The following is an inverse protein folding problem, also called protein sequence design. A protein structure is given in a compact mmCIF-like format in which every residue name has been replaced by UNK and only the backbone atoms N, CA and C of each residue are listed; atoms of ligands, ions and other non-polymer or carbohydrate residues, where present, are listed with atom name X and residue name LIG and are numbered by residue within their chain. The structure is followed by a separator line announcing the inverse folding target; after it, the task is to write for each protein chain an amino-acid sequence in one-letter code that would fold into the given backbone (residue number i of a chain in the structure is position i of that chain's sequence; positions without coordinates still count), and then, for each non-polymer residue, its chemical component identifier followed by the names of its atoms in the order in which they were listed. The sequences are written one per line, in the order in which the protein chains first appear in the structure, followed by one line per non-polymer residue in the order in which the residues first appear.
data_IF_943097062553
#
_entry.id   IF_943097062553
#
_cell.length_a   1.000
_cell.length_b   1.000
_cell.length_c   1.000
_cell.angle_alpha   90.00
_cell.angle_beta   90.00
_cell.angle_gamma   90.00
#
_symmetry.space_group_name_H-M   'P 1'
#
loop_
_entity.id
_entity.type
_entity.pdbx_description
1 polymer ?
#
# COMPACT_ATOMS: atom_id res chain seq x y z
N UNK A 1 2.17 12.38 -13.27
CA UNK A 1 0.86 12.42 -12.84
C UNK A 1 0.19 11.04 -13.58
N UNK A 2 -0.37 10.11 -13.06
CA UNK A 2 -0.75 8.90 -14.07
C UNK A 2 -2.38 9.49 -14.38
N UNK A 3 -2.72 9.00 -15.58
CA UNK A 3 -4.25 9.34 -16.28
C UNK A 3 -5.22 9.25 -15.57
N UNK A 4 -5.35 8.38 -14.23
CA UNK A 4 -6.26 7.35 -14.02
C UNK A 4 -6.35 6.39 -15.17
N UNK A 5 -5.74 5.36 -15.15
CA UNK A 5 -5.75 4.09 -16.03
C UNK A 5 -6.27 3.16 -15.93
N UNK A 6 -7.69 2.83 -16.08
CA UNK A 6 -8.41 1.32 -15.95
C UNK A 6 -7.44 0.55 -17.00
N UNK A 7 -6.94 -0.73 -16.56
CA UNK A 7 -6.48 -1.46 -17.18
C UNK A 7 -7.16 -2.93 -17.15
N UNK A 8 -7.56 -3.66 -18.43
CA UNK A 8 -8.08 -4.88 -17.87
C UNK A 8 -6.84 -6.29 -18.64
N UNK A 9 -6.48 -6.38 -16.93
CA UNK A 9 -5.32 -7.76 -17.22
C UNK A 9 -6.11 -9.11 -17.07
N UNK A 10 -5.95 -10.03 -17.80
CA UNK A 10 -6.39 -11.42 -17.67
C UNK A 10 -5.65 -12.19 -16.30
N UNK A 11 -6.75 -12.95 -15.72
CA UNK A 11 -6.58 -13.76 -15.14
C UNK A 11 -4.95 -14.65 -15.58
N UNK A 12 -4.17 -14.68 -14.25
CA UNK A 12 -2.69 -15.23 -14.98
C UNK A 12 -1.90 -14.81 -15.36
N UNK A 13 -1.53 -13.27 -16.08
CA UNK A 13 -0.97 -12.52 -16.54
C UNK A 13 -0.39 -11.70 -15.19
N UNK A 14 -0.26 -12.39 -14.30
CA UNK A 14 1.02 -11.36 -13.01
C UNK A 14 0.48 -10.43 -12.72
N UNK A 15 -1.02 -9.96 -12.51
CA UNK A 15 -1.47 -8.49 -12.48
C UNK A 15 -0.64 -7.99 -11.08
N UNK A 16 -0.40 -8.85 -9.85
CA UNK A 16 0.23 -8.32 -8.49
C UNK A 16 1.65 -7.75 -8.81
N UNK A 17 2.27 -8.40 -10.12
CA UNK A 17 3.69 -8.11 -10.39
C UNK A 17 3.71 -6.80 -11.25
N UNK A 18 2.48 -6.64 -11.59
CA UNK A 18 2.97 -5.31 -12.78
C UNK A 18 2.38 -4.25 -11.76
N UNK A 19 1.28 -4.42 -10.36
CA UNK A 19 0.84 -3.44 -9.48
C UNK A 19 2.13 -3.03 -9.28
N UNK A 20 2.85 -3.77 -8.33
CA UNK A 20 4.05 -4.19 -7.41
C UNK A 20 4.70 -3.10 -8.57
N UNK A 21 5.63 -3.47 -10.04
CA UNK A 21 5.96 -2.70 -10.42
C UNK A 21 5.63 -1.04 -10.52
N UNK A 22 4.53 -0.79 -10.64
CA UNK A 22 4.15 0.31 -10.74
C UNK A 22 4.36 1.20 -9.34
N UNK A 23 3.78 0.45 -8.19
CA UNK A 23 3.55 0.90 -6.94
C UNK A 23 5.09 1.18 -6.87
N UNK A 24 6.19 0.71 -7.18
CA UNK A 24 7.51 0.79 -6.35
C UNK A 24 8.24 2.24 -7.48
N UNK A 25 7.75 2.17 -8.87
CA UNK A 25 7.94 3.25 -9.31
C UNK A 25 7.64 4.84 -9.09
N UNK A 26 5.90 4.80 -8.24
CA UNK A 26 5.72 6.00 -7.61
C UNK A 26 6.37 6.28 -6.26
N UNK A 27 6.75 4.89 -5.28
CA UNK A 27 7.54 5.54 -4.74
C UNK A 27 8.61 5.66 -4.59
N UNK A 28 9.78 4.99 -5.48
CA UNK A 28 11.13 6.17 -5.80
C UNK A 28 10.66 7.32 -6.30
N UNK A 29 9.30 7.65 -6.52
CA UNK A 29 9.22 9.40 -7.02
C UNK A 29 8.49 10.01 -5.59
N UNK A 30 9.20 9.93 -4.66
CA UNK A 30 9.04 9.76 -3.29
C UNK A 30 7.25 10.31 -3.36
N UNK A 31 6.56 9.26 -3.83
CA UNK A 31 5.18 9.30 -3.53
C UNK A 31 4.66 8.25 -2.93
N UNK A 32 3.84 8.16 -1.91
CA UNK A 32 3.15 7.40 -0.80
C UNK A 32 1.92 7.35 -1.75
N UNK A 33 2.09 5.44 -1.75
CA UNK A 33 1.51 4.70 -2.32
C UNK A 33 0.32 3.45 -1.96
N UNK A 34 -1.20 3.71 -2.10
CA UNK A 34 -1.99 2.83 -1.76
C UNK A 34 -2.29 1.28 -2.36
N UNK A 35 -1.94 0.19 -2.52
CA UNK A 35 -2.52 -0.62 -3.01
C UNK A 35 -3.75 -1.84 -2.69
N UNK A 36 -4.61 -1.24 -3.29
CA UNK A 36 -5.87 -2.02 -2.90
C UNK A 36 -6.54 -3.01 -3.43
N UNK A 37 -6.41 -4.27 -2.57
CA UNK A 37 -7.24 -5.58 -3.36
C UNK A 37 -8.85 -5.97 -2.59
N UNK A 38 -9.21 -6.68 -2.96
CA UNK A 38 -10.78 -7.36 -2.39
C UNK A 38 -10.92 -7.78 -1.13
N UNK A 39 -9.31 -8.31 -0.66
CA UNK A 39 -9.76 -9.39 0.27
C UNK A 39 -8.04 -9.05 1.07
N UNK A 40 -8.27 -9.67 2.62
CA UNK A 40 -6.67 -9.19 3.41
C UNK A 40 -6.41 -10.61 3.01
N UNK A 41 -6.17 -11.84 2.51
CA UNK A 41 -5.63 -12.43 2.56
C UNK A 41 -4.97 -12.12 0.61
N UNK A 42 -5.46 -11.66 0.06
CA UNK A 42 -4.98 -11.06 -1.23
C UNK A 42 -3.53 -9.96 -0.92
N UNK A 43 -4.73 -9.66 0.04
CA UNK A 43 -3.74 -8.15 0.69
C UNK A 43 -2.29 -8.90 1.27
N UNK A 44 -2.32 -9.44 1.90
CA UNK A 44 -1.00 -10.07 2.56
C UNK A 44 -0.25 -10.97 1.82
N UNK A 45 -0.68 -11.69 0.82
CA UNK A 45 -0.45 -12.31 0.08
C UNK A 45 0.57 -11.58 -1.41
N UNK A 46 0.19 -10.11 -1.56
CA UNK A 46 0.03 -9.11 -2.43
C UNK A 46 1.64 -8.72 -2.65
N UNK A 47 1.47 -8.18 -0.92
CA UNK A 47 2.37 -7.42 -0.37
C UNK A 47 4.02 -8.66 0.26
N UNK A 48 3.92 -9.68 0.37
CA UNK A 48 4.89 -11.03 0.83
C UNK A 48 5.00 -10.58 -1.10
N UNK A 49 4.79 -11.44 -1.63
CA UNK A 49 5.19 -11.40 -2.68
C UNK A 49 6.06 -10.36 -3.42
N UNK A 50 5.56 -9.26 -3.14
CA UNK A 50 6.71 -8.14 -3.88
C UNK A 50 7.60 -7.15 -2.45
N UNK A 51 7.19 -7.63 -1.39
CA UNK A 51 8.22 -7.38 -0.49
C UNK A 51 10.10 -7.31 -0.58
N UNK A 52 10.16 -8.68 -1.17
CA UNK A 52 11.85 -8.39 -1.29
C UNK A 52 11.89 -7.99 -2.54
N UNK A 53 11.24 -7.47 -3.47
CA UNK A 53 11.38 -6.54 -4.41
C UNK A 53 11.65 -5.19 -4.24
N UNK A 54 10.22 -4.77 -3.31
CA UNK A 54 10.80 -3.58 -3.05
C UNK A 54 11.99 -3.30 -1.92
N UNK A 55 12.39 -4.49 -1.04
CA UNK A 55 13.63 -4.33 -0.54
C UNK A 55 15.21 -3.72 -0.95
N UNK A 56 15.08 -4.77 -2.20
CA UNK A 56 15.91 -4.46 -3.62
C UNK A 56 15.96 -3.20 -3.46
N UNK A 57 15.30 -2.56 -4.13
CA UNK A 57 14.99 -0.83 -4.03
C UNK A 57 15.50 -0.34 -2.77
N UNK A 58 15.36 -0.44 -1.47
CA UNK A 58 15.67 0.26 -0.46
C UNK A 58 14.27 0.93 -0.51
N UNK A 59 13.05 0.24 -0.78
CA UNK A 59 11.32 0.90 -0.57
C UNK A 59 11.32 0.42 0.56
N UNK A 60 10.21 0.56 1.45
CA UNK A 60 9.05 -0.57 2.27
C UNK A 60 7.78 -0.56 2.04
N UNK A 61 7.35 -1.79 2.37
CA UNK A 61 6.05 -1.78 2.26
C UNK A 61 5.04 -2.10 3.80
N UNK A 62 3.99 -1.92 3.87
CA UNK A 62 2.92 -2.78 4.78
C UNK A 62 1.74 -3.21 3.97
N UNK A 63 1.04 -3.33 5.42
CA UNK A 63 -0.20 -3.98 4.66
C UNK A 63 -0.98 -3.63 5.82
N UNK A 64 -2.79 -2.98 5.96
CA UNK A 64 -3.42 -2.24 6.62
C UNK A 64 -4.53 -3.77 7.50
N UNK A 65 -4.43 -4.60 7.54
CA UNK A 65 -4.83 -5.72 7.82
C UNK A 65 -4.71 -6.15 8.87
N UNK A 66 -4.90 -5.61 9.99
CA UNK A 66 -4.35 -6.17 11.48
C UNK A 66 -5.92 -6.20 11.99
N UNK A 67 -6.35 -6.51 13.08
CA UNK A 67 -7.14 -6.10 13.85
C UNK A 67 -6.86 -5.28 15.16
N UNK A 68 -5.23 -5.49 14.98
CA UNK A 68 -5.11 -4.18 16.02
C UNK A 68 -4.45 -3.12 15.19
N UNK A 69 -5.13 -1.78 15.35
CA UNK A 69 -5.39 -0.76 14.65
C UNK A 69 -3.78 -0.16 14.99
N UNK A 70 -3.24 -0.18 16.14
CA UNK A 70 -1.43 0.34 16.08
C UNK A 70 -0.89 -0.83 15.88
N UNK A 71 -1.07 -1.92 15.16
CA UNK A 71 0.41 -2.33 14.00
C UNK A 71 -0.21 -1.78 12.36
N UNK A 72 -1.59 -1.60 12.50
CA UNK A 72 -1.65 -0.65 11.17
C UNK A 72 -1.27 0.53 11.17
N UNK A 73 -1.73 1.87 12.03
CA UNK A 73 -0.42 2.76 12.18
C UNK A 73 0.99 2.73 11.43
N UNK A 74 1.48 1.60 12.33
CA UNK A 74 2.89 1.46 12.36
C UNK A 74 3.14 1.12 10.56
N UNK A 75 2.11 0.11 10.28
CA UNK A 75 2.94 0.43 8.62
C UNK A 75 2.79 1.53 7.92
N UNK A 76 2.06 2.31 8.40
CA UNK A 76 2.01 4.14 7.59
C UNK A 76 3.65 4.65 8.25
N UNK A 77 4.14 4.37 9.09
CA UNK A 77 5.41 5.35 9.25
C UNK A 77 6.73 4.30 9.14
N UNK A 78 6.99 3.55 8.43
CA UNK A 78 7.61 2.55 7.73
C UNK A 78 8.98 3.24 6.49
N UNK A 79 9.19 3.96 7.35
CA UNK A 79 10.03 5.24 6.36
C UNK A 79 11.45 5.57 6.66
N UNK A 80 12.16 4.53 6.35
CA UNK A 80 13.59 4.63 6.27
C UNK A 80 14.27 5.69 5.59
N UNK A 81 14.09 6.11 4.58
CA UNK A 81 14.11 7.26 3.84
C UNK A 81 13.35 8.46 3.62
N UNK A 82 13.40 9.33 3.61
CA UNK A 82 12.44 10.42 3.82
C UNK A 82 12.24 11.20 2.13
N UNK A 83 13.32 10.86 1.43
CA UNK A 83 13.02 11.25 -0.38
C UNK A 83 12.48 9.71 -1.11
N UNK A 84 11.75 8.77 -0.55
CA UNK A 84 11.01 7.88 -0.47
C UNK A 84 9.05 8.06 -0.20
N UNK A 85 8.50 7.30 -0.94
CA UNK A 85 6.95 6.78 -0.54
C UNK A 85 7.05 5.08 0.10
N UNK A 86 5.83 5.71 1.15
CA UNK A 86 5.73 4.21 1.69
C UNK A 86 4.47 3.67 0.91
N UNK A 87 4.88 2.07 0.98
CA UNK A 87 3.33 1.24 0.28
C UNK A 87 2.70 0.45 0.78
N UNK A 88 1.67 0.98 0.55
CA UNK A 88 0.73 -0.03 1.83
C UNK A 88 -0.34 -0.82 1.36
N UNK A 89 -0.12 -1.75 1.78
CA UNK A 89 -1.60 -2.53 0.87
C UNK A 89 -2.65 -2.77 1.53
N UNK A 90 -3.86 -2.68 1.41
CA UNK A 90 -5.04 -2.76 1.96
C UNK A 90 -6.71 -3.09 1.21
N UNK A 91 -7.44 -3.64 2.42
CA UNK A 91 -8.81 -3.82 1.75
C UNK A 91 -9.12 -2.08 1.46
N UNK A 92 -10.17 -1.97 0.16
CA UNK A 92 -10.86 -0.85 0.55
C UNK A 92 -11.77 -0.41 1.93
N UNK A 93 -12.44 -1.58 2.59
CA UNK A 93 -12.95 -0.87 3.47
C UNK A 93 -12.19 -0.95 4.94
N UNK A 94 -10.57 -1.28 4.83
CA UNK A 94 -9.73 -0.85 5.68
C UNK A 94 -9.28 0.55 5.60
N UNK A 95 -9.45 1.39 4.26
CA UNK A 95 -8.74 2.53 3.65
C UNK A 95 -9.85 3.69 4.28
N UNK A 96 -10.80 2.62 3.93
CA UNK A 96 -12.00 3.73 4.63
C UNK A 96 -12.52 4.03 6.16
N UNK A 97 -12.43 3.02 6.74
CA UNK A 97 -12.46 3.10 8.13
C UNK A 97 -11.04 4.26 8.88
N UNK A 98 -10.42 4.16 8.01
CA UNK A 98 -9.00 4.87 8.40
C UNK A 98 -8.97 6.45 8.17
N UNK A 99 -9.71 7.10 7.35
CA UNK A 99 -10.59 8.40 6.48
C UNK A 99 -11.53 8.42 7.31
N UNK A 100 -12.46 7.42 8.13
CA UNK A 100 -13.54 7.60 8.75
C UNK A 100 -13.04 8.41 10.07
N UNK A 101 -11.97 7.34 10.59
CA UNK A 101 -11.62 7.94 12.37
C UNK A 101 -10.57 9.41 12.12
N UNK A 102 -10.09 9.44 11.30
CA UNK A 102 -9.41 10.67 10.97
C UNK A 102 -10.50 11.87 10.84
N UNK A 103 -12.01 11.85 10.20
CA UNK A 103 -12.31 12.81 9.97
C UNK A 103 -13.03 12.95 10.80
N UNK A 104 -13.70 11.75 11.61
CA UNK A 104 -14.79 12.12 13.10
C UNK A 104 -13.91 12.15 14.16
N UNK A 105 -12.44 11.81 14.38
CA UNK A 105 -12.14 12.10 16.04
C UNK A 105 -10.82 13.14 15.60
N UNK A 106 -10.53 14.19 14.45
CA UNK A 106 -9.96 14.80 14.63
C UNK A 106 -8.56 14.77 14.72
N UNK A 107 -8.34 13.18 14.38
CA UNK A 107 -6.78 12.77 15.12
C UNK A 107 -6.16 12.68 13.61
N UNK A 108 -5.12 13.43 13.49
CA UNK A 108 -4.43 13.47 12.16
C UNK A 108 -3.23 12.07 12.07
N UNK A 109 -4.26 11.08 11.23
CA UNK A 109 -3.44 10.00 11.51
C UNK A 109 -2.05 10.13 10.84
N UNK A 110 -0.96 9.31 10.97
CA UNK A 110 0.33 9.48 10.16
C UNK A 110 0.16 8.95 9.12
N UNK A 111 -0.58 9.04 7.87
CA UNK A 111 -0.11 8.62 6.41
C UNK A 111 1.22 9.68 5.95
#
# INVERSE_FOLDING_TARGET
RGKGLLEQIRTGEEKTLIVGIAAAFFALCGQAVDVVSSNRDLVIEGEQKCRSFFELLKLESGHICSENDEVNHQSYRLNLNPCQGNIIYGEVGAFQRDILEEEFNNKKNLW
#
